data_IF_587685317715
#
_entry.id   IF_587685317715
#
_cell.length_a   1.000
_cell.length_b   1.000
_cell.length_c   1.000
_cell.angle_alpha   90.00
_cell.angle_beta   90.00
_cell.angle_gamma   90.00
#
_symmetry.space_group_name_H-M   'P 1'
#
loop_
_entity.id
_entity.type
_entity.pdbx_description
1 polymer ?
#
# COMPACT_ATOMS: atom_id res chain seq x y z
N UNK A 1 -9.50 3.00 -12.00
CA UNK A 1 -9.10 3.07 -13.67
C UNK A 1 -9.29 2.27 -14.18
N UNK A 2 -9.50 0.99 -13.61
CA UNK A 2 -9.25 -0.58 -14.41
C UNK A 2 -10.25 -0.91 -15.36
N UNK A 3 -11.70 -0.32 -15.30
CA UNK A 3 -12.78 -0.76 -15.53
C UNK A 3 -12.43 -0.44 -17.39
N UNK A 4 -12.23 0.79 -17.98
CA UNK A 4 -12.63 0.98 -19.21
C UNK A 4 -11.50 0.02 -19.84
N UNK A 5 -10.14 0.53 -19.47
CA UNK A 5 -8.77 -0.36 -20.43
C UNK A 5 -9.37 -2.29 -20.48
N UNK A 6 -9.95 -2.50 -19.34
CA UNK A 6 -10.30 -4.09 -19.22
C UNK A 6 -10.98 -4.42 -20.44
N UNK A 7 -12.20 -3.80 -19.94
CA UNK A 7 -13.34 -3.79 -21.48
C UNK A 7 -13.12 -3.30 -22.64
N UNK A 8 -11.78 -2.52 -22.84
CA UNK A 8 -11.74 -2.47 -24.24
C UNK A 8 -11.00 -3.46 -24.71
N UNK A 9 -10.04 -3.84 -23.72
CA UNK A 9 -9.24 -5.16 -24.28
C UNK A 9 -9.97 -6.35 -24.36
N UNK A 10 -10.81 -6.47 -23.39
CA UNK A 10 -12.05 -7.48 -23.92
C UNK A 10 -12.36 -8.01 -24.87
N UNK A 11 -12.65 -6.30 -25.65
CA UNK A 11 -13.99 -6.18 -26.87
C UNK A 11 -12.61 -6.14 -28.27
N UNK A 12 -11.52 -5.49 -27.99
CA UNK A 12 -10.44 -6.09 -29.17
C UNK A 12 -9.66 -6.96 -29.34
N UNK A 13 -9.02 -7.36 -28.11
CA UNK A 13 -8.33 -8.55 -28.12
C UNK A 13 -6.94 -7.65 -27.88
N UNK A 14 -6.63 -6.15 -27.80
CA UNK A 14 -5.55 -5.88 -27.60
C UNK A 14 -5.36 -4.68 -27.07
N UNK A 15 -4.05 -3.84 -26.25
CA UNK A 15 -4.41 -2.79 -25.85
C UNK A 15 -4.13 -1.67 -26.23
N UNK A 16 -5.65 -0.40 -26.49
CA UNK A 16 -5.41 0.50 -27.26
C UNK A 16 -6.07 1.48 -26.80
N UNK A 17 -4.55 2.57 -26.47
CA UNK A 17 -4.24 2.50 -27.63
C UNK A 17 -2.48 1.62 -27.32
N UNK A 18 -1.73 1.13 -28.34
CA UNK A 18 -0.65 0.80 -27.84
C UNK A 18 0.73 1.41 -28.33
N UNK A 19 0.29 2.22 -27.11
CA UNK A 19 1.99 3.24 -26.91
C UNK A 19 2.48 3.40 -25.73
N UNK A 20 4.10 3.50 -26.35
CA UNK A 20 5.09 2.93 -24.93
C UNK A 20 4.93 3.75 -24.17
N UNK A 21 4.61 5.03 -23.95
CA UNK A 21 4.73 5.64 -23.12
C UNK A 21 3.15 5.90 -22.12
N UNK A 22 1.74 5.20 -22.86
CA UNK A 22 1.04 5.23 -22.22
C UNK A 22 1.62 3.89 -20.89
N UNK A 23 1.83 2.65 -21.67
CA UNK A 23 2.17 1.29 -20.81
C UNK A 23 3.33 1.69 -19.55
N UNK A 24 3.89 2.67 -19.90
CA UNK A 24 5.04 2.98 -19.35
C UNK A 24 4.40 3.99 -18.11
N UNK A 25 3.23 4.73 -18.27
CA UNK A 25 2.40 5.66 -17.44
C UNK A 25 1.92 4.68 -16.72
N UNK A 26 1.13 3.27 -17.02
CA UNK A 26 0.12 2.32 -16.36
C UNK A 26 1.09 1.53 -15.37
N UNK A 27 2.51 1.18 -15.79
CA UNK A 27 2.92 0.61 -15.03
C UNK A 27 3.51 1.52 -13.81
N UNK A 28 4.26 2.57 -14.22
CA UNK A 28 4.26 3.75 -13.04
C UNK A 28 3.12 3.58 -12.30
N UNK A 29 2.10 3.78 -12.55
CA UNK A 29 0.98 4.11 -11.51
C UNK A 29 0.11 3.12 -11.01
N UNK A 30 0.31 2.01 -11.44
CA UNK A 30 -0.15 0.77 -10.90
C UNK A 30 1.10 0.33 -9.62
N UNK A 31 2.29 0.45 -10.04
CA UNK A 31 3.54 0.39 -9.15
C UNK A 31 3.52 1.35 -8.09
N UNK A 32 2.93 2.51 -7.92
CA UNK A 32 2.88 3.32 -6.93
C UNK A 32 1.92 3.39 -6.26
N UNK A 33 0.64 3.03 -6.51
CA UNK A 33 -0.51 3.05 -6.36
C UNK A 33 -0.49 2.25 -5.32
N UNK A 34 -0.59 0.46 -5.99
CA UNK A 34 -1.06 -0.64 -4.80
C UNK A 34 -0.30 -0.43 -3.93
N UNK A 35 1.28 -0.55 -3.84
CA UNK A 35 2.44 -0.52 -2.48
C UNK A 35 2.19 0.76 -1.25
N UNK A 36 1.90 1.86 -2.16
CA UNK A 36 1.56 3.39 -1.76
C UNK A 36 0.63 3.06 -0.40
N UNK A 37 -1.02 2.43 -1.03
CA UNK A 37 -1.91 2.13 -0.07
C UNK A 37 -2.04 1.10 0.71
N UNK A 38 -0.96 0.29 0.93
CA UNK A 38 -0.51 -0.86 2.10
C UNK A 38 0.74 -0.35 2.90
N UNK A 39 0.61 0.76 2.46
CA UNK A 39 2.17 1.76 3.13
C UNK A 39 1.00 2.76 4.43
N UNK A 40 0.26 3.11 3.93
CA UNK A 40 -0.71 3.88 4.46
C UNK A 40 -1.16 3.30 5.70
N UNK A 41 -1.97 1.97 5.21
CA UNK A 41 -2.65 1.25 5.97
C UNK A 41 -1.62 1.30 7.29
N UNK A 42 -0.38 0.71 6.53
CA UNK A 42 0.57 0.21 7.83
C UNK A 42 0.89 1.56 9.02
N UNK A 43 1.22 2.64 8.53
CA UNK A 43 1.58 3.24 9.16
C UNK A 43 0.21 3.98 10.34
N UNK A 44 -0.94 4.05 9.62
CA UNK A 44 -2.35 5.18 9.90
C UNK A 44 -2.52 4.02 11.12
N UNK A 45 -2.23 2.10 11.31
CA UNK A 45 -2.37 0.99 12.35
C UNK A 45 -1.11 1.75 13.49
N UNK A 46 0.42 2.12 12.94
CA UNK A 46 1.10 2.72 13.92
C UNK A 46 0.68 3.72 14.74
N UNK A 47 -0.35 4.89 13.98
CA UNK A 47 0.27 5.79 14.16
C UNK A 47 -1.04 5.97 15.14
N UNK A 48 -2.39 5.24 14.93
CA UNK A 48 -3.57 5.20 16.34
C UNK A 48 -3.06 4.28 16.91
N UNK A 49 -2.03 3.20 17.12
CA UNK A 49 -1.23 2.70 18.35
C UNK A 49 -0.70 3.67 18.98
N UNK A 50 0.17 4.72 18.32
CA UNK A 50 0.74 5.72 19.24
C UNK A 50 0.24 7.07 20.17
N UNK A 51 -0.99 7.44 18.92
CA UNK A 51 -2.22 8.04 19.58
C UNK A 51 -2.84 7.47 20.99
N UNK A 52 -2.73 6.36 21.20
CA UNK A 52 -3.77 5.81 22.02
C UNK A 52 -2.89 5.67 23.38
N UNK A 53 -1.42 5.27 23.06
CA UNK A 53 -0.55 4.87 24.36
C UNK A 53 0.47 5.70 24.86
N UNK A 54 0.57 6.91 23.78
CA UNK A 54 1.58 7.96 23.85
C UNK A 54 1.04 9.43 23.32
N UNK A 55 -0.09 9.58 24.55
CA UNK A 55 -1.18 11.14 23.87
C UNK A 55 -0.02 12.26 23.68
N UNK A 56 0.93 12.12 24.44
CA UNK A 56 1.85 13.43 25.07
C UNK A 56 2.91 13.40 23.84
N UNK A 57 3.41 12.65 23.41
CA UNK A 57 4.20 12.61 21.75
C UNK A 57 3.71 13.78 20.74
N UNK A 58 2.10 13.40 20.48
CA UNK A 58 1.48 13.75 19.67
C UNK A 58 0.46 15.00 19.67
N UNK A 59 1.54 16.07 20.65
CA UNK A 59 0.69 17.73 21.06
C UNK A 59 1.03 18.58 19.53
N UNK A 60 1.31 17.62 18.15
CA UNK A 60 1.63 18.93 17.40
C UNK A 60 1.19 17.82 16.06
N UNK A 61 0.41 19.14 14.83
CA UNK A 61 -0.08 18.77 14.07
C UNK A 61 0.91 18.27 12.68
N UNK A 62 2.14 18.99 12.99
CA UNK A 62 3.20 18.20 11.74
C UNK A 62 3.30 16.49 11.71
N UNK A 63 3.47 16.50 13.62
CA UNK A 63 4.32 14.93 13.84
C UNK A 63 3.03 14.13 13.02
N UNK A 64 1.71 14.34 12.97
CA UNK A 64 0.80 13.39 12.37
C UNK A 64 0.23 13.50 11.06
N UNK A 65 0.73 14.30 10.10
CA UNK A 65 0.67 14.22 8.49
C UNK A 65 2.31 13.35 8.16
N UNK A 66 3.43 14.28 8.64
CA UNK A 66 4.66 13.49 8.16
C UNK A 66 5.05 12.54 8.00
N UNK A 67 4.48 11.62 8.93
CA UNK A 67 4.58 10.24 8.88
C UNK A 67 3.73 9.25 8.02
N UNK A 68 2.75 10.04 7.35
CA UNK A 68 1.95 9.56 6.36
C UNK A 68 2.68 9.84 5.01
N UNK A 69 2.66 11.24 5.22
CA UNK A 69 3.43 11.25 3.69
C UNK A 69 4.81 10.91 3.30
N UNK A 70 5.49 10.44 4.42
CA UNK A 70 6.47 9.99 4.15
C UNK A 70 7.19 8.82 3.46
N UNK A 71 6.35 7.91 3.27
CA UNK A 71 6.47 6.80 2.77
C UNK A 71 6.43 6.68 1.20
N UNK A 72 5.11 6.89 0.82
CA UNK A 72 4.26 7.11 -0.77
C UNK A 72 5.56 8.01 -1.45
N UNK A 73 6.21 8.89 -0.53
CA UNK A 73 7.18 10.06 -1.57
C UNK A 73 8.43 9.42 -1.71
N UNK A 74 9.08 8.71 -0.95
CA UNK A 74 10.26 7.73 -0.95
C UNK A 74 9.89 6.50 -2.18
N UNK A 75 8.57 5.57 -1.96
CA UNK A 75 8.14 5.19 -2.76
C UNK A 75 8.07 5.49 -4.63
N UNK A 76 7.42 6.87 -4.44
CA UNK A 76 7.31 7.71 -5.58
C UNK A 76 9.16 7.60 -6.14
N UNK A 77 9.95 8.25 -5.41
CA UNK A 77 11.05 8.38 -5.99
C UNK A 77 12.01 6.59 -5.94
N UNK A 78 11.76 5.87 -5.81
CA UNK A 78 12.26 5.22 -6.15
C UNK A 78 11.90 4.22 -7.22
N UNK A 79 10.35 4.24 -7.63
CA UNK A 79 9.71 3.69 -8.60
C UNK A 79 10.18 4.42 -10.18
N UNK A 80 9.96 5.89 -9.94
CA UNK A 80 10.85 7.07 -11.27
C UNK A 80 12.20 6.58 -11.07
N UNK A 81 13.14 6.43 -10.37
CA UNK A 81 14.27 5.52 -11.11
C UNK A 81 15.06 4.30 -11.26
N UNK A 82 14.05 3.46 -10.72
CA UNK A 82 13.66 2.77 -11.34
C UNK A 82 13.09 2.02 -12.65
N UNK A 83 11.97 2.98 -13.11
CA UNK A 83 11.73 2.81 -14.38
C UNK A 83 12.17 3.78 -15.42
N UNK A 84 12.72 4.75 -14.90
CA UNK A 84 13.43 5.76 -16.27
C UNK A 84 14.85 5.47 -16.30
N UNK A 85 15.47 5.07 -15.15
CA UNK A 85 17.08 4.90 -15.09
C UNK A 85 17.73 3.77 -15.28
N UNK A 86 16.99 2.54 -14.73
CA UNK A 86 17.54 1.54 -14.37
C UNK A 86 17.71 0.95 -16.14
N UNK A 87 19.21 0.29 -16.26
CA UNK A 87 19.41 -0.15 -17.79
C UNK A 87 19.20 -1.51 -17.94
N UNK A 88 17.71 -1.70 -18.54
CA UNK A 88 16.80 -2.86 -19.08
C UNK A 88 16.36 -2.28 -20.53
N UNK A 89 16.33 -3.38 -20.87
CA UNK A 89 15.71 -3.18 -22.15
C UNK A 89 14.15 -3.30 -22.02
N UNK A 90 13.11 -2.28 -22.18
CA UNK A 90 11.58 -3.00 -21.84
C UNK A 90 11.37 -3.65 -23.60
N UNK A 91 10.95 -4.71 -23.03
CA UNK A 91 10.12 -5.16 -24.26
C UNK A 91 8.13 -5.07 -23.48
N UNK A 92 7.61 -4.58 -24.38
CA UNK A 92 6.41 -4.18 -24.13
C UNK A 92 5.34 -4.94 -25.10
N UNK A 93 4.72 -5.94 -24.51
CA UNK A 93 3.76 -7.04 -25.11
C UNK A 93 2.53 -6.37 -25.32
N UNK A 94 1.96 -5.51 -26.27
CA UNK A 94 0.81 -5.48 -26.78
C UNK A 94 -0.18 -6.30 -26.48
N UNK A 95 -0.15 -7.67 -26.67
CA UNK A 95 -1.58 -8.33 -26.55
C UNK A 95 -1.93 -9.13 -25.59
N UNK A 96 -0.43 -8.58 -24.35
CA UNK A 96 -0.91 -9.24 -23.14
C UNK A 96 -1.46 -7.64 -22.35
N UNK A 97 -2.59 -8.28 -21.39
CA UNK A 97 -3.39 -7.33 -20.64
C UNK A 97 -2.12 -6.56 -19.70
N UNK A 98 -2.35 -5.38 -19.20
CA UNK A 98 -1.32 -4.79 -18.59
C UNK A 98 -0.07 -4.37 -19.12
N UNK A 99 0.32 -4.23 -20.60
CA UNK A 99 1.60 -4.12 -21.50
C UNK A 99 2.79 -5.05 -20.79
N UNK A 100 2.44 -6.30 -20.00
CA UNK A 100 3.95 -6.57 -19.46
C UNK A 100 4.38 -6.39 -18.67
N UNK A 101 5.18 -6.99 -17.44
CA UNK A 101 5.76 -6.23 -16.32
C UNK A 101 6.89 -5.33 -16.26
N UNK A 102 6.96 -4.46 -15.16
CA UNK A 102 8.31 -3.37 -15.00
C UNK A 102 9.62 -4.00 -15.44
N UNK A 103 10.66 -4.19 -16.42
CA UNK A 103 11.56 -4.79 -16.77
C UNK A 103 12.60 -5.34 -15.84
N UNK A 104 12.83 -4.18 -15.14
CA UNK A 104 13.75 -4.50 -13.42
C UNK A 104 13.15 -5.88 -12.85
N UNK A 105 11.96 -6.02 -12.93
CA UNK A 105 11.30 -7.57 -12.16
C UNK A 105 11.76 -8.68 -12.29
N UNK A 106 12.44 -9.00 -13.66
CA UNK A 106 13.06 -9.82 -14.50
C UNK A 106 14.50 -10.09 -13.66
N UNK A 107 14.96 -9.08 -12.86
CA UNK A 107 15.97 -9.08 -12.25
C UNK A 107 15.68 -9.54 -11.31
N UNK A 108 15.96 -11.20 -10.37
CA UNK A 108 15.53 -11.81 -9.47
C UNK A 108 15.63 -10.62 -8.21
N UNK A 109 17.23 -10.25 -8.11
CA UNK A 109 17.43 -9.54 -7.14
C UNK A 109 16.83 -8.29 -6.72
N UNK A 110 16.03 -7.36 -7.77
CA UNK A 110 15.59 -6.37 -7.77
C UNK A 110 14.01 -6.62 -7.46
N UNK A 111 13.36 -7.83 -8.14
CA UNK A 111 12.26 -8.05 -7.83
C UNK A 111 11.74 -8.80 -6.32
N UNK A 112 12.73 -9.37 -6.32
CA UNK A 112 12.89 -9.42 -4.81
C UNK A 112 12.32 -8.38 -3.67
N UNK A 113 13.57 -7.59 -3.76
CA UNK A 113 13.59 -6.22 -2.87
C UNK A 113 12.06 -5.89 -2.94
N UNK A 114 11.69 -5.50 -4.20
CA UNK A 114 10.63 -4.54 -4.67
C UNK A 114 9.73 -5.57 -3.65
N UNK A 115 9.22 -6.83 -3.87
CA UNK A 115 8.12 -7.50 -3.48
C UNK A 115 7.82 -7.28 -1.59
N UNK A 116 9.44 -7.90 -1.14
CA UNK A 116 9.65 -7.93 0.35
C UNK A 116 8.78 -6.02 0.60
N UNK A 117 9.57 -5.48 0.31
CA UNK A 117 9.40 -3.57 0.71
C UNK A 117 7.68 -3.14 0.36
N UNK A 118 7.55 -3.81 -0.99
CA UNK A 118 6.23 -3.26 -1.43
C UNK A 118 5.00 -3.88 -0.82
N UNK A 119 5.48 -5.05 -0.49
CA UNK A 119 4.15 -6.03 0.17
C UNK A 119 4.27 -6.91 1.33
N UNK A 120 5.74 -7.39 1.44
CA UNK A 120 5.88 -8.05 3.13
C UNK A 120 5.85 -7.12 4.19
N UNK A 121 6.64 -6.18 3.81
CA UNK A 121 6.75 -5.44 5.02
C UNK A 121 5.57 -4.68 5.58
N UNK A 122 4.83 -3.93 4.56
CA UNK A 122 3.82 -3.08 5.26
C UNK A 122 2.39 -4.07 5.99
N UNK A 123 2.30 -5.26 5.18
CA UNK A 123 1.68 -6.42 5.28
C UNK A 123 2.20 -7.10 7.23
N UNK A 124 3.16 -7.15 6.97
CA UNK A 124 3.33 -7.98 8.77
C UNK A 124 3.56 -6.42 9.58
N UNK A 125 4.24 -5.67 9.20
CA UNK A 125 3.48 -4.13 10.02
C UNK A 125 1.80 -4.19 10.62
N UNK A 126 1.30 -4.29 9.63
CA UNK A 126 -0.43 -3.67 9.31
C UNK A 126 -0.69 -5.10 10.67
N UNK A 127 -0.27 -6.18 10.27
CA UNK A 127 -0.99 -7.35 11.35
C UNK A 127 -0.19 -7.17 12.87
N UNK A 128 0.77 -6.93 12.81
CA UNK A 128 1.96 -6.99 14.42
C UNK A 128 1.11 -5.70 15.25
N UNK A 129 0.88 -4.58 14.01
CA UNK A 129 0.33 -3.30 14.89
C UNK A 129 -1.41 -3.41 15.61
N UNK A 130 -2.20 -4.39 14.61
CA UNK A 130 -3.63 -4.26 14.78
C UNK A 130 -4.18 -5.36 15.71
N UNK A 131 -2.55 -6.19 16.01
CA UNK A 131 -2.96 -7.34 16.90
C UNK A 131 -2.48 -6.62 18.60
N UNK A 132 -1.58 -6.19 18.59
CA UNK A 132 -0.67 -5.18 19.69
C UNK A 132 -1.93 -4.52 20.35
N UNK A 133 -2.65 -3.61 19.22
CA UNK A 133 -4.03 -2.99 19.35
C UNK A 133 -5.21 -3.55 20.35
N UNK A 134 -5.14 -4.72 18.91
CA UNK A 134 -6.04 -6.04 19.95
C UNK A 134 -6.52 -6.12 21.40
N UNK A 135 -4.59 -7.09 21.58
CA UNK A 135 -4.91 -7.50 23.15
C UNK A 135 -4.81 -6.34 23.86
N UNK A 136 -4.41 -5.22 23.43
CA UNK A 136 -4.48 -4.53 24.73
C UNK A 136 -5.74 -3.21 24.95
N UNK A 137 -6.56 -3.94 23.93
CA UNK A 137 -8.14 -2.88 24.21
C UNK A 137 -8.88 -4.01 25.15
N UNK A 138 -8.28 -5.30 24.73
CA UNK A 138 -8.93 -6.37 25.22
C UNK A 138 -8.73 -6.49 27.16
N UNK A 139 -7.27 -6.19 27.58
CA UNK A 139 -6.50 -6.25 28.51
C UNK A 139 -7.12 -4.99 29.33
N UNK A 140 -7.34 -3.68 28.47
CA UNK A 140 -7.71 -2.59 28.95
C UNK A 140 -9.74 -2.88 29.61
N UNK A 141 -10.83 -3.60 28.28
CA UNK A 141 -11.56 -4.04 29.21
C UNK A 141 -11.78 -4.52 30.27
N UNK A 142 -10.91 -5.66 30.22
CA UNK A 142 -10.42 -6.44 31.29
C UNK A 142 -10.75 -5.90 33.08
N UNK A 143 -9.60 -4.71 32.39
CA UNK A 143 -9.46 -3.65 33.64
C UNK A 143 -10.71 -2.22 33.96
N UNK A 144 -10.92 -2.07 33.04
CA UNK A 144 -11.93 -1.12 33.21
C UNK A 144 -13.57 -1.39 32.26
N UNK A 145 -14.37 -2.05 33.22
CA UNK A 145 -15.86 -1.82 33.35
C UNK A 145 -16.59 -1.01 32.58
N UNK A 146 -16.38 -0.01 31.27
CA UNK A 146 -16.64 1.34 30.65
C UNK A 146 -17.32 1.05 29.56
N UNK A 147 -18.71 0.61 29.40
CA UNK A 147 -18.96 0.37 28.15
C UNK A 147 -19.57 1.22 26.54
N UNK A 148 -19.01 2.26 26.71
CA UNK A 148 -19.56 3.15 25.56
C UNK A 148 -18.83 3.80 24.82
N UNK A 149 -17.44 4.27 24.67
CA UNK A 149 -16.51 4.20 23.63
C UNK A 149 -16.16 3.14 22.90
N UNK A 150 -16.79 1.88 23.41
CA UNK A 150 -15.93 0.16 22.65
C UNK A 150 -16.93 0.01 21.30
N UNK A 151 -18.12 0.37 21.07
CA UNK A 151 -18.78 -0.03 19.61
C UNK A 151 -17.88 0.94 18.63
N UNK A 152 -17.31 2.15 18.90
CA UNK A 152 -17.30 3.30 18.06
C UNK A 152 -15.39 2.38 17.88
N UNK A 153 -14.82 2.07 18.60
CA UNK A 153 -13.30 1.67 18.39
C UNK A 153 -13.18 0.45 17.82
N UNK A 154 -14.19 -0.69 18.02
CA UNK A 154 -14.22 -2.05 17.25
C UNK A 154 -14.51 -1.95 16.26
N UNK A 155 -15.56 -1.06 16.13
CA UNK A 155 -16.07 -0.97 14.27
C UNK A 155 -15.06 -0.43 13.67
N UNK A 156 -14.42 -0.20 14.04
CA UNK A 156 -13.29 0.71 12.68
C UNK A 156 -11.84 -0.29 12.91
N UNK A 157 -11.96 -1.11 13.87
CA UNK A 157 -10.65 -2.02 13.80
C UNK A 157 -10.77 -3.46 12.99
N UNK A 158 -12.15 -4.01 13.47
CA UNK A 158 -13.12 -5.01 12.76
C UNK A 158 -12.95 -4.55 10.93
N UNK A 159 -13.36 -3.74 11.00
CA UNK A 159 -13.28 -2.94 9.32
C UNK A 159 -11.72 -2.55 8.75
N UNK A 160 -11.10 -2.33 9.76
CA UNK A 160 -9.41 -2.49 9.12
C UNK A 160 -8.86 -3.78 9.26
N UNK A 161 -9.22 -4.54 9.83
CA UNK A 161 -8.92 -6.12 9.41
C UNK A 161 -9.72 -6.75 8.46
N UNK A 162 -10.96 -6.55 8.20
CA UNK A 162 -11.59 -7.21 7.26
C UNK A 162 -10.85 -6.60 5.75
N UNK A 163 -10.29 -5.47 5.93
CA UNK A 163 -9.98 -4.74 4.44
C UNK A 163 -8.81 -5.61 4.54
N UNK A 164 -7.82 -5.66 5.49
CA UNK A 164 -6.18 -6.16 5.61
C UNK A 164 -6.01 -7.81 4.92
N UNK A 165 -7.57 -8.14 4.87
CA UNK A 165 -7.58 -9.94 5.18
C UNK A 165 -8.29 -10.10 3.30
N UNK A 166 -8.75 -8.48 2.87
CA UNK A 166 -9.35 -8.34 1.21
C UNK A 166 -8.49 -8.06 0.50
N UNK A 167 -7.47 -7.21 0.86
CA UNK A 167 -6.04 -7.10 0.29
C UNK A 167 -4.71 -7.85 0.02
#
# INVERSE_FOLDING_TARGET
MELPVTLAYLHFGEVIPSSYSLCLYWIYMNYLLFPSSAWIMAIASIQRYIFIFHKHLMNSYLKHYLPIFLPPILLSIWYFVLIFFYPCQQQFDYTQIWCYGACYLYDVVIGTIDWIVSSFIPVVLTVIFNILLLLRVIYRKYKMKRGNTWRTTRKLSIQLFSISFLF
#
